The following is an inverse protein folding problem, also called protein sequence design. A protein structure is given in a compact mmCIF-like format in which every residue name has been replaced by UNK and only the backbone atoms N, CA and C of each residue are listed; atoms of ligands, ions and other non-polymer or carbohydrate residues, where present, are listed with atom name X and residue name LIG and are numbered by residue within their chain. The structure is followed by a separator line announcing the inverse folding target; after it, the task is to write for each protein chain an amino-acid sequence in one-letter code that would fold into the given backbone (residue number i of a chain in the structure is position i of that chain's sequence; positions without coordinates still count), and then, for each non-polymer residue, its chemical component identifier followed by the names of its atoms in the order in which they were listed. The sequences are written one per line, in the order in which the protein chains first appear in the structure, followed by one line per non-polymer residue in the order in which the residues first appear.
data_IF_368306123589
#
_entry.id   IF_368306123589
#
_cell.length_a   1.000
_cell.length_b   1.000
_cell.length_c   1.000
_cell.angle_alpha   90.00
_cell.angle_beta   90.00
_cell.angle_gamma   90.00
#
_symmetry.space_group_name_H-M   'P 1'
#
loop_
_entity.id
_entity.type
_entity.pdbx_description
1 polymer ?
#
# COMPACT_ATOMS: atom_id res chain seq x y z
N UNK A 1 30.66 -12.31 -23.95
CA UNK A 1 31.22 -11.82 -22.76
C UNK A 1 30.86 -10.56 -22.20
N UNK A 2 30.30 -9.16 -23.07
CA UNK A 2 29.98 -8.55 -22.30
C UNK A 2 28.48 -8.47 -21.37
N UNK A 3 27.37 -9.43 -21.94
CA UNK A 3 26.25 -9.52 -21.40
C UNK A 3 26.93 -10.97 -19.70
N UNK A 4 27.82 -11.91 -19.96
CA UNK A 4 28.31 -12.21 -18.83
C UNK A 4 29.20 -11.41 -17.78
N UNK A 5 29.64 -10.40 -18.01
CA UNK A 5 30.32 -9.63 -17.31
C UNK A 5 29.12 -8.60 -15.94
N UNK A 6 28.05 -7.98 -16.88
CA UNK A 6 26.95 -7.48 -16.16
C UNK A 6 26.33 -8.03 -15.00
N UNK A 7 26.20 -9.60 -15.09
CA UNK A 7 25.49 -10.47 -14.05
C UNK A 7 26.46 -10.46 -13.42
N UNK A 8 27.65 -10.48 -13.07
CA UNK A 8 28.79 -10.49 -12.15
C UNK A 8 28.65 -9.61 -10.96
N UNK A 9 28.54 -8.41 -11.42
CA UNK A 9 28.35 -6.92 -10.75
C UNK A 9 26.89 -6.47 -9.67
N UNK A 10 25.71 -6.82 -10.53
CA UNK A 10 24.52 -6.85 -9.69
C UNK A 10 24.56 -7.71 -8.68
N UNK A 11 24.74 -9.26 -8.73
CA UNK A 11 25.00 -9.66 -7.64
C UNK A 11 25.44 -9.64 -6.47
N UNK A 12 26.56 -8.87 -6.81
CA UNK A 12 27.53 -8.17 -5.60
C UNK A 12 27.81 -6.83 -5.42
N UNK A 13 26.58 -6.07 -5.49
CA UNK A 13 26.45 -4.47 -5.07
C UNK A 13 25.87 -4.05 -3.78
N UNK A 14 26.68 -3.11 -3.32
CA UNK A 14 25.63 -2.37 -1.83
C UNK A 14 24.52 -1.90 -2.36
N UNK A 15 24.51 -1.86 -3.66
CA UNK A 15 22.87 -1.39 -3.78
C UNK A 15 22.07 -2.45 -3.68
N UNK A 16 22.09 -3.74 -4.03
CA UNK A 16 21.20 -5.20 -3.83
C UNK A 16 21.17 -5.46 -2.37
N UNK A 17 22.14 -4.65 -1.26
CA UNK A 17 22.00 -5.28 0.12
C UNK A 17 20.81 -4.02 0.68
N UNK A 18 20.90 -2.96 0.05
CA UNK A 18 20.08 -1.77 0.47
C UNK A 18 18.24 -2.01 -0.35
N UNK A 19 18.33 -2.72 -1.54
CA UNK A 19 16.94 -2.76 -1.97
C UNK A 19 16.31 -3.61 -0.94
N UNK A 20 17.15 -5.04 -0.53
CA UNK A 20 16.51 -5.93 0.25
C UNK A 20 16.49 -5.15 1.63
N UNK A 21 17.50 -4.71 1.99
CA UNK A 21 17.05 -3.97 3.66
C UNK A 21 16.13 -3.21 3.44
N UNK A 22 15.25 -2.04 2.67
CA UNK A 22 14.70 -1.31 2.82
C UNK A 22 13.22 -2.08 2.41
N UNK A 23 13.06 -3.30 2.31
CA UNK A 23 11.94 -4.21 2.25
C UNK A 23 11.31 -4.76 3.71
N UNK A 24 12.50 -5.05 4.18
CA UNK A 24 12.91 -5.77 5.15
C UNK A 24 12.21 -4.37 6.66
N UNK A 25 12.87 -3.10 5.89
CA UNK A 25 12.79 -1.83 7.17
C UNK A 25 11.60 -1.13 6.69
N UNK A 26 10.92 -1.29 5.77
CA UNK A 26 9.52 -0.51 5.50
C UNK A 26 8.52 -1.26 6.51
N UNK A 27 8.32 -1.87 7.55
CA UNK A 27 6.80 -2.75 8.00
C UNK A 27 7.75 -2.16 9.24
N UNK A 28 8.79 -2.27 9.77
CA UNK A 28 9.32 -2.46 11.33
C UNK A 28 9.20 -1.13 11.73
N UNK A 29 10.03 0.17 10.75
CA UNK A 29 10.89 1.38 11.11
C UNK A 29 10.44 2.48 10.57
N UNK A 30 9.39 3.33 10.41
CA UNK A 30 9.61 4.53 9.48
C UNK A 30 10.85 5.14 9.18
N UNK A 31 12.04 5.49 10.28
CA UNK A 31 13.65 5.84 10.14
C UNK A 31 14.36 5.00 9.21
N UNK A 32 14.51 3.55 9.77
CA UNK A 32 15.36 2.55 9.05
C UNK A 32 14.79 2.75 7.69
N UNK A 33 13.42 2.99 6.85
CA UNK A 33 13.10 2.46 5.81
C UNK A 33 13.66 3.59 5.14
N UNK A 34 13.18 5.28 5.31
CA UNK A 34 13.93 6.43 4.89
C UNK A 34 15.42 6.41 4.93
N UNK A 35 16.70 5.51 5.69
CA UNK A 35 17.72 5.39 5.23
C UNK A 35 18.00 4.62 3.91
N UNK A 36 17.11 3.16 4.38
CA UNK A 36 17.63 2.23 3.15
C UNK A 36 17.13 2.73 2.01
N UNK A 37 15.91 3.27 1.95
CA UNK A 37 15.41 4.01 0.62
C UNK A 37 15.90 5.04 0.04
N UNK A 38 16.50 5.91 0.82
CA UNK A 38 17.87 7.15 0.22
C UNK A 38 19.26 6.58 -0.42
N UNK A 39 19.72 5.39 0.39
CA UNK A 39 21.08 4.64 0.07
C UNK A 39 20.63 3.37 -1.12
N UNK A 40 19.20 2.85 -1.29
CA UNK A 40 18.89 2.41 -2.66
C UNK A 40 19.04 3.45 -3.88
N UNK A 41 17.90 4.41 -3.94
CA UNK A 41 17.60 5.55 -4.38
C UNK A 41 19.55 5.56 -5.28
N UNK A 42 20.14 6.49 -4.85
CA UNK A 42 21.78 6.27 -4.14
C UNK A 42 22.25 5.27 -5.36
N UNK A 43 22.69 4.25 -4.45
CA UNK A 43 23.00 2.77 -5.25
C UNK A 43 22.09 2.69 -6.50
N UNK A 44 20.85 2.79 -6.91
CA UNK A 44 20.44 2.54 -8.50
C UNK A 44 20.95 3.53 -9.23
N UNK A 45 21.19 4.92 -8.67
CA UNK A 45 21.73 5.84 -10.07
C UNK A 45 22.52 5.41 -10.44
N UNK A 46 23.64 5.95 -9.34
CA UNK A 46 25.31 5.30 -9.25
C UNK A 46 25.84 4.40 -9.77
N UNK A 47 25.14 3.56 -10.26
CA UNK A 47 25.30 1.90 -11.28
C UNK A 47 25.19 2.59 -12.54
N UNK A 48 26.46 2.93 -13.13
CA UNK A 48 26.39 3.75 -14.65
C UNK A 48 25.86 3.01 -15.46
N UNK A 49 25.40 1.13 -15.43
CA UNK A 49 24.92 0.44 -16.63
C UNK A 49 23.30 0.80 -16.59
N UNK A 50 22.81 1.50 -16.33
CA UNK A 50 21.47 1.50 -16.42
C UNK A 50 20.84 2.46 -17.09
N UNK A 51 21.46 2.78 -17.75
CA UNK A 51 20.77 4.87 -18.85
C UNK A 51 19.95 3.79 -19.88
N UNK A 52 20.32 2.54 -20.41
CA UNK A 52 19.21 1.91 -21.54
C UNK A 52 17.83 1.67 -20.49
N UNK A 53 17.99 0.97 -19.67
CA UNK A 53 16.96 0.32 -18.48
C UNK A 53 15.72 1.87 -18.19
N UNK A 54 16.73 3.10 -17.82
CA UNK A 54 15.94 4.22 -17.64
C UNK A 54 15.07 4.35 -18.79
N UNK A 55 15.86 4.67 -19.92
CA UNK A 55 15.15 5.04 -21.02
C UNK A 55 14.02 4.35 -21.42
N UNK A 56 14.00 2.82 -20.95
CA UNK A 56 13.06 2.14 -21.50
C UNK A 56 11.70 2.31 -20.65
N UNK A 57 12.57 2.71 -19.09
CA UNK A 57 11.17 2.67 -18.09
C UNK A 57 10.32 3.64 -18.45
N UNK A 58 11.04 5.00 -18.79
CA UNK A 58 11.11 6.42 -19.32
C UNK A 58 9.82 5.93 -20.11
N UNK A 59 9.99 5.10 -21.41
CA UNK A 59 9.09 5.21 -22.39
C UNK A 59 7.68 4.64 -21.82
N UNK A 60 7.49 3.95 -20.74
CA UNK A 60 6.87 3.20 -20.49
C UNK A 60 5.61 4.18 -20.20
N UNK A 61 4.35 3.56 -20.18
CA UNK A 61 2.63 4.62 -20.06
C UNK A 61 2.56 4.36 -18.27
N UNK A 62 2.99 3.51 -17.63
CA UNK A 62 2.59 3.17 -16.11
C UNK A 62 3.35 4.72 -15.45
N UNK A 63 4.59 4.46 -16.64
CA UNK A 63 5.99 5.91 -15.80
C UNK A 63 5.85 6.99 -15.84
N UNK A 64 4.95 7.59 -17.46
CA UNK A 64 4.62 8.59 -17.75
C UNK A 64 3.21 9.24 -16.90
N UNK A 65 2.38 8.03 -16.14
CA UNK A 65 1.20 8.52 -15.84
C UNK A 65 1.81 8.63 -14.31
N UNK A 66 2.39 8.10 -13.59
CA UNK A 66 3.15 8.47 -12.32
C UNK A 66 3.39 10.06 -12.39
N UNK A 67 4.09 9.82 -13.43
CA UNK A 67 4.72 11.64 -13.49
C UNK A 67 3.85 12.31 -13.70
N UNK A 68 2.94 12.41 -14.62
CA UNK A 68 2.04 13.05 -14.56
C UNK A 68 1.07 13.56 -13.11
N UNK A 69 0.76 12.58 -12.75
CA UNK A 69 0.20 12.12 -11.28
C UNK A 69 1.01 13.21 -10.42
N UNK A 70 1.93 13.23 -10.26
CA UNK A 70 2.74 14.31 -9.81
C UNK A 70 3.18 15.91 -9.72
N UNK A 71 2.77 15.81 -11.51
CA UNK A 71 2.96 17.24 -12.30
C UNK A 71 1.60 17.89 -11.91
N UNK A 72 0.64 16.70 -11.58
CA UNK A 72 -0.59 17.66 -10.97
C UNK A 72 -0.73 18.29 -9.63
N UNK A 73 -0.11 17.67 -8.79
CA UNK A 73 0.37 18.34 -7.58
C UNK A 73 0.99 19.47 -7.65
N UNK A 74 2.04 19.19 -8.20
CA UNK A 74 3.17 20.45 -8.05
C UNK A 74 1.87 22.20 -8.96
N UNK A 75 1.80 21.43 -9.99
CA UNK A 75 0.83 22.40 -10.73
C UNK A 75 -0.16 23.03 -9.41
N UNK A 76 -0.52 22.04 -8.95
CA UNK A 76 -1.93 22.45 -7.97
C UNK A 76 -1.41 23.71 -6.88
N UNK A 77 -0.29 23.49 -6.83
CA UNK A 77 0.54 24.38 -5.77
C UNK A 77 0.11 25.86 -6.45
N UNK A 78 -0.05 26.54 -7.65
CA UNK A 78 -0.33 27.50 -8.06
C UNK A 78 -1.38 28.31 -7.68
N UNK A 79 -2.68 27.69 -7.41
CA UNK A 79 -3.83 28.33 -7.09
C UNK A 79 -4.04 27.64 -5.78
N UNK A 80 -3.73 27.12 -5.30
CA UNK A 80 -4.21 26.63 -3.66
C UNK A 80 -3.82 27.88 -2.57
N UNK A 81 -4.62 27.65 -1.94
CA UNK A 81 -4.35 28.45 -0.91
C UNK A 81 -3.85 28.26 0.46
N UNK A 82 -3.48 26.86 0.57
CA UNK A 82 -2.50 26.23 1.62
C UNK A 82 -1.50 27.58 1.83
N UNK A 83 -1.02 27.14 3.41
CA UNK A 83 0.08 28.01 3.54
C UNK A 83 1.72 26.57 3.07
N UNK A 84 2.53 27.28 2.71
CA UNK A 84 4.76 27.08 2.13
C UNK A 84 4.32 25.33 2.68
N UNK A 85 4.33 25.59 4.47
CA UNK A 85 4.53 23.93 4.93
C UNK A 85 3.44 22.99 4.42
N UNK A 86 2.29 23.11 4.39
CA UNK A 86 1.44 22.39 3.84
C UNK A 86 1.78 21.66 2.58
N UNK A 87 1.89 22.57 1.28
CA UNK A 87 2.60 22.74 0.53
C UNK A 87 3.38 21.58 0.31
N UNK A 88 4.25 22.28 1.17
CA UNK A 88 5.46 21.21 0.89
C UNK A 88 5.37 20.10 1.01
N UNK A 89 5.28 19.37 2.54
CA UNK A 89 4.77 18.25 2.92
C UNK A 89 4.16 17.24 2.17
N UNK A 90 2.98 18.30 1.39
CA UNK A 90 2.46 17.28 0.20
C UNK A 90 2.83 16.65 -0.72
N UNK A 91 3.77 17.97 -1.55
CA UNK A 91 4.82 17.74 -2.53
C UNK A 91 5.70 16.55 -1.96
N UNK A 92 6.33 16.45 -0.87
CA UNK A 92 7.04 15.53 -0.62
C UNK A 92 6.41 14.07 -0.11
N UNK A 93 4.95 13.97 -0.21
CA UNK A 93 4.61 12.78 0.09
C UNK A 93 3.99 12.18 -1.30
N UNK A 94 3.59 13.02 -2.35
CA UNK A 94 3.44 12.76 -3.55
C UNK A 94 5.22 12.58 -4.24
N UNK A 95 6.25 13.02 -4.00
CA UNK A 95 7.12 12.68 -4.53
C UNK A 95 7.85 11.23 -4.69
N UNK A 96 7.47 10.66 -3.56
CA UNK A 96 7.47 8.98 -3.46
C UNK A 96 7.03 8.11 -4.99
N UNK A 97 6.34 8.92 -6.45
CA UNK A 97 5.54 8.83 -7.15
C UNK A 97 7.05 8.27 -7.99
N UNK A 98 7.78 9.93 -8.19
CA UNK A 98 8.94 9.25 -8.76
C UNK A 98 9.91 8.19 -8.26
N UNK A 99 10.00 8.04 -7.41
CA UNK A 99 11.01 6.52 -7.22
C UNK A 99 10.78 5.19 -7.83
N UNK A 100 9.36 5.01 -8.18
CA UNK A 100 8.88 3.94 -8.99
C UNK A 100 9.55 3.73 -10.16
N UNK A 101 10.10 4.44 -11.01
CA UNK A 101 10.80 4.23 -12.16
C UNK A 101 11.98 3.70 -11.95
N UNK A 102 12.71 4.67 -10.47
CA UNK A 102 14.19 3.80 -10.00
C UNK A 102 14.03 2.42 -9.73
N UNK A 103 12.82 2.13 -8.65
CA UNK A 103 13.03 0.65 -8.27
C UNK A 103 12.77 -0.45 -9.24
N UNK A 104 12.08 0.16 -10.42
CA UNK A 104 11.83 -0.75 -11.94
C UNK A 104 12.83 -1.36 -12.11
N UNK A 105 14.23 -0.34 -12.53
CA UNK A 105 15.47 -0.64 -12.74
C UNK A 105 16.42 -1.17 -11.65
N UNK A 106 16.22 -0.90 -10.67
CA UNK A 106 17.32 -1.32 -9.16
C UNK A 106 16.34 -3.13 -9.17
N UNK A 107 15.19 -3.59 -9.46
CA UNK A 107 15.09 -4.77 -8.98
C UNK A 107 14.95 -5.73 -10.72
N UNK A 108 15.70 -5.25 -11.23
CA UNK A 108 16.10 -5.90 -12.28
C UNK A 108 16.04 -7.29 -12.09
N UNK A 109 17.31 -7.76 -11.48
CA UNK A 109 18.01 -9.17 -11.41
C UNK A 109 16.43 -9.93 -10.57
N UNK A 110 16.38 -11.13 -10.84
CA UNK A 110 15.24 -11.90 -10.68
C UNK A 110 15.45 -12.48 -8.94
N UNK A 111 17.01 -12.63 -8.34
CA UNK A 111 17.37 -13.46 -7.36
C UNK A 111 16.86 -12.06 -6.42
N UNK A 112 17.35 -11.19 -6.73
CA UNK A 112 17.02 -9.74 -5.88
C UNK A 112 15.44 -9.20 -5.32
N UNK A 113 14.71 -9.67 -6.32
CA UNK A 113 13.52 -9.63 -6.39
C UNK A 113 12.79 -10.01 -5.34
N UNK A 114 13.19 -11.23 -5.36
CA UNK A 114 12.78 -12.80 -4.50
C UNK A 114 13.31 -12.62 -2.84
N UNK A 115 14.35 -12.28 -3.28
CA UNK A 115 15.27 -11.83 -1.66
C UNK A 115 14.32 -10.58 -0.86
N UNK A 116 14.04 -9.65 -1.52
CA UNK A 116 12.99 -8.70 -1.20
C UNK A 116 11.62 -9.53 -1.14
N UNK A 117 11.08 -10.09 -1.74
CA UNK A 117 9.77 -10.75 -1.03
C UNK A 117 10.47 -11.65 0.34
N UNK A 118 11.00 -12.29 0.47
CA UNK A 118 11.96 -13.21 1.81
C UNK A 118 12.26 -12.36 2.96
N UNK A 119 12.57 -10.86 2.49
CA UNK A 119 13.04 -9.50 3.69
C UNK A 119 11.91 -9.00 4.02
N UNK A 120 10.55 -8.80 3.13
CA UNK A 120 9.91 -8.01 3.30
C UNK A 120 8.94 -9.29 4.48
N UNK A 121 8.62 -10.61 3.86
CA UNK A 121 7.98 -11.60 5.06
C UNK A 121 9.01 -11.79 6.21
N UNK A 122 10.18 -11.73 6.15
CA UNK A 122 10.71 -11.89 7.49
C UNK A 122 10.57 -11.10 8.68
N UNK A 123 10.45 -9.66 8.03
CA UNK A 123 9.83 -8.60 9.13
C UNK A 123 8.89 -8.77 9.28
N UNK A 124 8.08 -9.46 8.50
CA UNK A 124 6.41 -9.47 9.48
C UNK A 124 6.02 -10.62 10.12
N UNK A 125 6.84 -11.69 9.88
CA UNK A 125 7.19 -12.42 11.03
C UNK A 125 7.37 -12.04 12.64
N UNK A 126 8.13 -11.13 12.52
CA UNK A 126 8.92 -10.54 13.35
C UNK A 126 8.04 -9.85 13.90
N UNK A 127 6.82 -9.06 13.51
CA UNK A 127 5.88 -8.29 13.83
C UNK A 127 4.56 -9.18 14.13
N UNK A 128 4.25 -9.93 13.16
CA UNK A 128 3.93 -11.02 13.59
C UNK A 128 3.30 -11.73 15.18
N UNK A 129 4.88 -12.13 15.59
CA UNK A 129 5.29 -12.48 17.04
C UNK A 129 5.15 -11.48 18.11
N UNK A 130 5.26 -10.40 17.69
CA UNK A 130 4.94 -9.14 18.67
C UNK A 130 3.90 -8.94 18.82
N UNK A 131 2.71 -8.63 17.86
CA UNK A 131 1.37 -8.58 18.01
C UNK A 131 0.58 -9.82 18.98
N UNK A 132 1.26 -11.10 18.59
CA UNK A 132 1.02 -12.16 19.34
C UNK A 132 1.21 -12.32 20.71
N UNK A 133 2.28 -11.81 21.22
CA UNK A 133 2.87 -11.45 22.72
C UNK A 133 2.23 -10.22 23.32
N UNK A 134 2.01 -8.83 22.14
CA UNK A 134 0.67 -8.29 22.83
C UNK A 134 -0.23 -8.60 23.87
N UNK A 135 -0.90 -8.88 22.31
CA UNK A 135 -2.81 -9.78 22.81
C UNK A 135 -2.42 -10.76 23.86
N UNK A 136 -1.45 -11.26 24.03
CA UNK A 136 -1.29 -12.24 25.52
C UNK A 136 -1.11 -11.36 26.69
N UNK A 137 -0.62 -10.56 26.50
CA UNK A 137 -0.41 -9.57 27.66
C UNK A 137 1.54 -9.68 27.84
N UNK A 138 1.98 -9.74 27.48
CA UNK A 138 3.44 -10.41 27.61
C UNK A 138 3.98 -8.62 27.33
N UNK A 139 3.73 -8.02 26.37
CA UNK A 139 4.37 -6.80 25.88
C UNK A 139 3.05 -5.96 25.82
N UNK A 140 3.57 -4.32 26.77
CA UNK A 140 2.69 -3.97 26.77
C UNK A 140 3.62 -2.03 26.55
N UNK A 141 3.09 -1.73 24.69
CA UNK A 141 4.46 -0.55 24.74
C UNK A 141 3.12 0.16 23.25
N UNK A 142 4.03 1.24 23.01
CA UNK A 142 2.55 2.21 22.32
C UNK A 142 1.57 2.07 22.34
N UNK A 143 0.42 1.08 22.83
CA UNK A 143 -1.27 0.92 22.91
C UNK A 143 -0.65 -0.24 23.21
N UNK A 144 -2.33 -0.20 23.96
CA UNK A 144 -2.75 -1.78 24.45
C UNK A 144 -3.15 -2.24 23.11
N UNK A 145 -3.62 -1.38 22.01
CA UNK A 145 -4.32 -2.26 20.83
C UNK A 145 -2.62 -3.40 20.08
N UNK A 146 -3.17 -4.63 20.37
CA UNK A 146 -2.35 -5.60 19.82
C UNK A 146 -1.90 -5.21 17.99
N UNK A 147 -2.64 -4.76 17.31
CA UNK A 147 -2.49 -4.49 16.14
C UNK A 147 -1.23 -3.38 15.99
N UNK A 148 -1.09 -2.00 16.85
CA UNK A 148 -0.43 -1.36 16.82
C UNK A 148 1.54 -1.78 17.75
N UNK A 149 1.86 -2.27 16.47
CA UNK A 149 3.39 -3.07 16.82
C UNK A 149 4.29 -1.87 16.55
N UNK A 150 4.46 -1.62 15.13
CA UNK A 150 5.40 -0.52 14.42
C UNK A 150 5.10 0.37 14.01
N UNK A 151 3.79 -0.09 13.19
CA UNK A 151 2.64 0.75 12.93
C UNK A 151 1.29 0.71 13.50
N UNK A 152 0.27 2.04 13.13
CA UNK A 152 -0.71 1.63 13.67
C UNK A 152 -1.73 0.25 13.14
N UNK A 153 -2.58 0.09 13.48
CA UNK A 153 -3.50 -1.17 13.28
C UNK A 153 -3.74 -1.09 11.99
N UNK A 154 -4.03 0.08 11.09
CA UNK A 154 -4.57 0.30 10.35
C UNK A 154 -3.40 -0.31 8.70
N UNK A 155 -1.98 0.20 9.05
CA UNK A 155 -1.01 -0.13 7.98
C UNK A 155 -0.41 -1.46 8.99
N UNK A 156 -0.31 -1.64 9.45
CA UNK A 156 -0.27 -3.19 10.26
C UNK A 156 -0.95 -4.10 9.52
N UNK A 157 -2.03 -3.92 9.73
CA UNK A 157 -3.12 -4.68 8.79
C UNK A 157 -2.89 -5.30 7.59
N UNK A 158 -2.88 -3.99 6.99
CA UNK A 158 -2.61 -4.11 5.25
C UNK A 158 -1.35 -4.58 4.92
N UNK A 159 -0.41 -4.83 5.62
CA UNK A 159 1.05 -5.34 5.34
C UNK A 159 0.73 -6.48 5.74
N UNK A 160 0.18 -7.03 6.88
CA UNK A 160 0.09 -8.37 6.96
C UNK A 160 -0.98 -9.31 6.40
N UNK A 161 -2.24 -8.60 5.81
CA UNK A 161 -2.97 -9.04 5.29
C UNK A 161 -2.00 -9.75 3.48
N UNK A 162 -1.27 -8.44 3.08
CA UNK A 162 -0.13 -8.53 1.88
C UNK A 162 0.61 -9.44 2.12
N UNK A 163 1.33 -9.82 3.39
CA UNK A 163 2.11 -10.94 3.76
C UNK A 163 1.32 -12.74 3.60
N UNK A 164 0.58 -12.42 4.33
CA UNK A 164 -0.38 -13.65 4.21
C UNK A 164 -0.66 -14.21 2.59
N UNK A 165 -1.32 -13.20 1.63
CA UNK A 165 -0.85 -13.46 0.51
C UNK A 165 0.17 -13.69 -0.66
N UNK A 166 1.40 -13.09 -0.26
CA UNK A 166 2.35 -12.69 -0.27
C UNK A 166 3.32 -14.90 0.08
N UNK A 167 2.82 -15.01 1.20
CA UNK A 167 3.37 -16.50 1.38
C UNK A 167 2.45 -17.44 0.73
N UNK A 168 1.24 -16.97 0.53
CA UNK A 168 0.13 -18.23 -0.09
C UNK A 168 0.69 -18.48 -1.61
N UNK A 169 0.89 -17.27 -2.13
CA UNK A 169 1.90 -17.25 -3.48
C UNK A 169 2.99 -17.97 -3.61
N UNK A 170 3.81 -17.68 -2.50
CA UNK A 170 5.10 -18.82 -2.39
C UNK A 170 4.88 -20.22 -2.29
N UNK A 171 3.89 -20.71 -1.37
CA UNK A 171 3.44 -22.25 -1.41
C UNK A 171 2.87 -23.18 -2.76
N UNK A 172 2.32 -21.97 -3.41
CA UNK A 172 1.95 -22.65 -4.45
C UNK A 172 3.10 -22.83 -5.42
N UNK A 173 4.11 -22.07 -5.37
CA UNK A 173 5.65 -21.94 -6.47
C UNK A 173 6.10 -23.16 -5.83
N UNK A 174 6.69 -23.27 -4.44
CA UNK A 174 7.82 -23.76 -4.20
C UNK A 174 7.18 -25.48 -3.71
N UNK A 175 7.87 -26.64 -3.38
CA UNK A 175 7.69 -27.77 -3.24
C UNK A 175 8.51 -28.78 -1.91
N UNK A 176 7.84 -29.39 -1.52
CA UNK A 176 8.34 -30.07 -0.29
C UNK A 176 8.49 -29.69 1.31
N UNK A 177 9.33 -29.28 1.37
CA UNK A 177 9.20 -28.60 2.97
C UNK A 177 9.39 -26.99 2.87
N UNK A 178 9.49 -26.30 1.71
CA UNK A 178 9.24 -24.75 1.78
C UNK A 178 7.60 -24.68 1.42
N UNK A 179 7.32 -25.75 0.44
CA UNK A 179 5.64 -25.04 0.26
C UNK A 179 5.21 -25.38 1.65
N UNK A 180 5.24 -26.18 2.53
CA UNK A 180 4.85 -26.62 4.43
C UNK A 180 5.20 -24.96 4.76
N UNK A 181 5.93 -24.18 4.51
CA UNK A 181 6.73 -23.41 5.75
C UNK A 181 6.06 -22.03 5.53
N UNK A 182 6.00 -22.05 3.72
CA UNK A 182 5.18 -20.77 3.12
C UNK A 182 3.98 -21.23 3.61
N UNK A 183 3.00 -22.27 3.96
CA UNK A 183 1.48 -22.72 3.97
C UNK A 183 1.66 -22.05 5.60
N UNK A 184 1.92 -22.41 6.32
CA UNK A 184 2.46 -22.21 7.78
C UNK A 184 2.62 -20.99 8.04
N UNK A 185 3.15 -20.14 7.16
CA UNK A 185 3.56 -18.37 7.35
C UNK A 185 2.32 -17.75 6.78
N UNK A 186 1.33 -18.18 5.73
CA UNK A 186 -0.13 -17.55 5.13
C UNK A 186 -1.31 -18.61 6.12
N UNK A 187 -0.89 -19.23 6.70
CA UNK A 187 -2.08 -19.57 8.41
C UNK A 187 -1.78 -18.25 9.45
N UNK A 188 -0.17 -18.24 9.67
CA UNK A 188 0.16 -17.24 11.05
C UNK A 188 -0.45 -16.02 10.30
N UNK A 189 -0.03 -15.35 9.37
CA UNK A 189 -0.68 -14.51 8.69
C UNK A 189 -1.98 -14.08 8.66
N UNK A 190 -2.35 -14.96 8.61
CA UNK A 190 -4.06 -14.91 8.55
C UNK A 190 -4.19 -15.08 9.90
N UNK A 191 -3.64 -15.56 10.41
CA UNK A 191 -4.31 -15.44 12.29
C UNK A 191 -4.04 -14.32 12.73
N UNK A 192 -3.27 -13.56 12.42
CA UNK A 192 -3.04 -11.82 12.98
C UNK A 192 -3.71 -11.24 12.68
N UNK A 193 -4.51 -11.26 11.08
CA UNK A 193 -4.92 -10.23 10.34
C UNK A 193 -6.81 -10.48 11.41
N UNK A 194 -6.78 -11.66 11.35
CA UNK A 194 -8.23 -12.47 11.26
C UNK A 194 -8.50 -12.04 12.99
N UNK A 195 -7.77 -12.46 13.72
CA UNK A 195 -7.91 -12.48 15.15
C UNK A 195 -7.33 -11.75 16.33
N UNK A 196 -6.24 -10.91 15.79
CA UNK A 196 -5.64 -10.00 16.48
C UNK A 196 -5.52 -8.50 16.24
N UNK A 197 -5.30 -8.63 15.12
CA UNK A 197 -5.65 -7.17 14.46
C UNK A 197 -6.94 -6.31 14.32
N UNK A 198 -6.82 -5.35 15.45
CA UNK A 198 -7.98 -4.34 15.21
C UNK A 198 -8.87 -3.27 13.96
N UNK A 199 -7.80 -3.33 13.21
CA UNK A 199 -8.26 -2.68 12.05
C UNK A 199 -8.72 -3.23 10.85
N UNK A 200 -9.94 -2.88 10.95
CA UNK A 200 -11.43 -2.90 10.09
C UNK A 200 -10.83 -3.35 8.68
N UNK A 201 -9.83 -2.15 7.93
CA UNK A 201 -9.20 -2.83 6.60
C UNK A 201 -9.39 -3.74 6.45
N UNK A 202 -8.29 -3.86 7.46
CA UNK A 202 -7.45 -5.36 7.21
C UNK A 202 -8.03 -6.70 6.99
N UNK A 203 -9.09 -6.78 7.11
CA UNK A 203 -9.90 -8.72 7.19
C UNK A 203 -10.97 -8.12 5.34
N UNK A 204 -11.31 -7.02 5.14
CA UNK A 204 -11.51 -6.55 3.69
C UNK A 204 -10.87 -6.71 2.57
N UNK A 205 -9.49 -6.07 3.19
CA UNK A 205 -8.35 -6.22 1.73
C UNK A 205 -7.28 -7.93 1.72
N UNK A 206 -7.69 -8.58 3.71
CA UNK A 206 -7.14 -9.73 3.18
C UNK A 206 -8.56 -10.67 2.60
N UNK A 207 -9.55 -10.03 2.74
CA UNK A 207 -10.76 -11.24 1.64
C UNK A 207 -10.49 -11.11 0.33
N UNK A 208 -10.39 -9.67 -0.30
CA UNK A 208 -9.87 -9.30 -1.37
C UNK A 208 -8.89 -10.38 -2.02
N UNK A 209 -7.73 -9.99 -0.95
CA UNK A 209 -6.30 -10.44 -1.16
C UNK A 209 -6.47 -12.49 -1.59
N UNK A 210 -7.08 -13.20 -1.17
CA UNK A 210 -7.34 -14.93 -0.71
C UNK A 210 -8.04 -14.93 -2.06
N UNK A 211 -8.99 -13.89 -2.46
CA UNK A 211 -10.06 -13.88 -3.61
C UNK A 211 -9.42 -14.22 -4.34
N UNK A 212 -8.49 -13.41 -4.78
CA UNK A 212 -7.17 -13.36 -5.65
C UNK A 212 -6.69 -14.15 -6.05
N UNK A 213 -5.39 -14.57 -4.77
CA UNK A 213 -5.32 -16.04 -5.13
C UNK A 213 -5.93 -17.36 -5.32
N UNK A 214 -7.38 -17.07 -5.06
CA UNK A 214 -8.16 -18.58 -5.67
C UNK A 214 -8.12 -18.31 -6.90
N UNK A 215 -8.45 -16.99 -7.66
CA UNK A 215 -8.46 -16.97 -9.04
C UNK A 215 -7.07 -17.61 -9.87
N UNK A 216 -5.94 -17.17 -9.16
CA UNK A 216 -4.74 -17.45 -9.54
C UNK A 216 -4.40 -18.70 -10.01
N UNK A 217 -4.55 -19.62 -8.47
CA UNK A 217 -4.16 -21.43 -8.74
C UNK A 217 -5.41 -21.96 -9.14
N UNK A 218 -6.78 -21.52 -8.79
CA UNK A 218 -8.09 -22.70 -9.51
C UNK A 218 -8.42 -22.35 -10.60
N UNK A 219 -8.14 -23.08 -11.66
CA UNK A 219 -8.58 -23.77 -12.35
C UNK A 219 -10.48 -22.83 -12.67
N UNK A 220 -10.90 -22.22 -13.95
CA UNK A 220 -12.15 -21.71 -14.54
C UNK A 220 -13.48 -22.44 -13.54
N UNK A 221 -13.33 -24.03 -14.09
CA UNK A 221 -14.50 -25.07 -13.83
C UNK A 221 -14.26 -25.29 -12.10
N UNK A 222 -13.22 -25.01 -11.33
CA UNK A 222 -13.61 -25.22 -10.02
C UNK A 222 -13.84 -23.72 -9.29
N UNK A 223 -13.62 -22.77 -10.10
CA UNK A 223 -13.41 -21.59 -9.26
C UNK A 223 -14.75 -21.14 -8.33
N UNK A 224 -16.03 -21.08 -9.22
CA UNK A 224 -17.45 -20.97 -8.20
C UNK A 224 -17.34 -21.86 -6.93
N UNK A 225 -16.87 -22.79 -7.12
CA UNK A 225 -17.23 -23.85 -6.10
C UNK A 225 -16.45 -23.65 -4.99
N UNK A 226 -14.91 -23.15 -5.16
CA UNK A 226 -13.68 -22.28 -4.34
C UNK A 226 -13.68 -21.08 -3.89
N UNK A 227 -14.39 -20.03 -4.49
CA UNK A 227 -15.40 -18.92 -4.26
C UNK A 227 -16.26 -19.16 -3.04
N UNK A 228 -17.18 -19.78 -3.39
CA UNK A 228 -18.31 -20.54 -2.56
C UNK A 228 -17.62 -20.66 -1.13
N UNK A 229 -16.84 -21.80 -1.62
CA UNK A 229 -16.16 -22.62 -0.18
C UNK A 229 -15.54 -21.57 0.52
N UNK A 230 -14.87 -20.71 0.30
CA UNK A 230 -14.21 -19.75 0.57
C UNK A 230 -15.29 -18.29 1.23
N UNK A 231 -15.82 -18.52 0.63
CA UNK A 231 -16.85 -17.28 1.59
C UNK A 231 -17.27 -17.66 2.83
N UNK A 232 -17.89 -19.34 2.22
CA UNK A 232 -18.40 -19.88 3.59
C UNK A 232 -17.33 -19.79 4.87
N UNK A 233 -16.67 -20.64 4.40
CA UNK A 233 -15.29 -20.61 5.25
C UNK A 233 -14.56 -19.48 5.71
N UNK A 234 -14.62 -18.00 5.75
CA UNK A 234 -14.31 -17.11 5.75
C UNK A 234 -15.46 -16.49 6.75
N UNK A 235 -17.02 -16.77 6.47
CA UNK A 235 -17.91 -16.46 7.18
C UNK A 235 -18.00 -17.18 8.47
N UNK A 236 -17.36 -18.62 8.54
CA UNK A 236 -17.16 -19.21 9.95
C UNK A 236 -15.80 -18.08 10.68
N UNK A 237 -15.20 -17.69 10.10
CA UNK A 237 -14.12 -17.36 11.16
C UNK A 237 -14.18 -15.58 11.24
N UNK A 238 -15.19 -15.23 10.44
CA UNK A 238 -16.04 -13.65 10.77
C UNK A 238 -16.77 -14.42 12.15
N UNK A 239 -17.32 -15.13 11.87
CA UNK A 239 -18.42 -15.55 13.56
C UNK A 239 -17.58 -15.93 14.38
N UNK A 240 -16.16 -16.54 14.47
CA UNK A 240 -15.69 -17.15 15.42
C UNK A 240 -14.71 -15.71 16.30
N UNK A 241 -14.04 -14.98 15.34
CA UNK A 241 -13.24 -13.56 15.60
C UNK A 241 -14.29 -12.91 16.24
N UNK A 242 -13.54 -12.82 17.71
CA UNK A 242 -13.96 -11.89 18.58
C UNK A 242 -13.66 -10.25 18.20
N UNK A 243 -12.31 -10.07 17.29
CA UNK A 243 -12.22 -8.88 16.76
C UNK A 243 -12.97 -8.46 15.91
N UNK A 244 -13.31 -9.64 14.64
CA UNK A 244 -14.47 -8.43 13.99
C UNK A 244 -15.60 -8.32 14.12
N UNK A 245 -16.11 -9.27 15.35
CA UNK A 245 -17.62 -9.25 15.89
C UNK A 245 -17.46 -7.58 16.90
N UNK A 246 -16.69 -7.68 17.30
CA UNK A 246 -16.07 -6.03 18.08
C UNK A 246 -16.18 -4.72 17.47
N UNK A 247 -15.44 -5.09 15.98
CA UNK A 247 -15.11 -4.30 14.87
C UNK A 247 -16.48 -3.79 14.15
N UNK A 248 -17.04 -4.82 14.07
CA UNK A 248 -18.65 -4.59 13.16
C UNK A 248 -19.58 -4.14 13.95
N UNK A 249 -19.91 -4.67 15.16
CA UNK A 249 -20.24 -3.46 16.21
C UNK A 249 -20.50 -2.64 16.53
N UNK A 250 -19.38 -2.08 17.23
CA UNK A 250 -19.09 -1.11 17.29
C UNK A 250 -18.70 -0.30 16.05
N UNK A 251 -19.16 -0.12 14.70
CA UNK A 251 -19.24 0.53 13.46
C UNK A 251 -20.72 1.21 13.94
N UNK A 252 -22.02 -0.62 14.08
CA UNK A 252 -23.80 -0.18 13.99
C UNK A 252 -23.82 0.62 15.35
N UNK A 253 -23.06 0.50 16.37
CA UNK A 253 -23.31 1.58 17.37
C UNK A 253 -22.78 2.57 17.14
N UNK A 254 -22.23 3.12 16.88
CA UNK A 254 -21.12 4.30 16.31
C UNK A 254 -21.82 5.59 15.13
N UNK A 255 -22.48 4.55 14.51
CA UNK A 255 -23.32 4.93 13.66
C UNK A 255 -25.19 5.13 13.94
N UNK A 256 -25.56 4.24 14.96
CA UNK A 256 -26.71 4.53 15.47
C UNK A 256 -26.98 5.94 16.67
N UNK A 257 -25.41 6.21 17.13
CA UNK A 257 -25.29 6.84 17.94
C UNK A 257 -25.26 8.15 16.74
N UNK A 258 -24.27 8.58 15.78
CA UNK A 258 -24.54 9.49 14.99
C UNK A 258 -25.83 9.66 14.33
N UNK A 259 -26.46 8.83 14.18
CA UNK A 259 -28.35 8.99 13.99
C UNK A 259 -28.76 9.92 15.35
N UNK A 260 -28.49 9.50 16.49
CA UNK A 260 -28.79 10.47 17.71
C UNK A 260 -28.26 11.67 18.19
N UNK A 261 -27.54 12.04 16.98
CA UNK A 261 -26.76 13.42 17.03
C UNK A 261 -25.09 13.18 17.81
N UNK A 262 -24.68 12.34 18.71
CA UNK A 262 -23.64 12.13 18.93
C UNK A 262 -22.55 11.54 17.66
N UNK A 263 -21.78 12.73 17.60
CA UNK A 263 -21.08 13.28 16.13
C UNK A 263 -19.73 12.56 16.44
N UNK A 264 -19.11 12.18 17.53
CA UNK A 264 -17.76 11.95 18.15
C UNK A 264 -17.31 11.04 18.30
N UNK A 265 -17.49 9.71 17.36
CA UNK A 265 -16.99 8.63 17.09
C UNK A 265 -16.24 8.44 16.11
N UNK A 266 -15.05 7.37 15.72
CA UNK A 266 -14.62 7.51 14.61
C UNK A 266 -15.24 7.15 13.16
N UNK A 267 -16.46 6.58 12.82
CA UNK A 267 -17.22 6.83 12.07
C UNK A 267 -18.02 7.99 11.73
N UNK A 268 -18.05 8.77 13.33
CA UNK A 268 -19.14 10.41 13.02
C UNK A 268 -17.78 10.81 12.47
N UNK A 269 -16.65 11.50 13.01
CA UNK A 269 -15.52 12.02 12.27
C UNK A 269 -15.04 11.43 10.74
N UNK A 270 -15.16 10.26 10.39
CA UNK A 270 -14.78 9.89 9.24
C UNK A 270 -15.82 10.35 8.15
N UNK A 271 -17.23 10.61 8.58
CA UNK A 271 -18.41 10.14 8.13
C UNK A 271 -18.53 12.72 7.55
N UNK A 272 -18.16 13.11 8.61
CA UNK A 272 -18.18 14.46 9.01
C UNK A 272 -16.89 14.74 7.23
N UNK A 273 -15.59 14.09 7.65
CA UNK A 273 -14.95 14.84 6.52
C UNK A 273 -14.89 14.49 5.48
N UNK A 274 -15.77 13.60 4.92
CA UNK A 274 -16.23 12.99 3.48
C UNK A 274 -17.47 14.10 2.94
N UNK A 275 -17.92 14.17 4.24
CA UNK A 275 -19.20 15.64 3.86
C UNK A 275 -18.44 16.77 3.74
N UNK A 276 -17.47 17.53 4.27
CA UNK A 276 -17.03 18.27 4.44
C UNK A 276 -16.21 18.38 2.79
N UNK A 277 -15.46 17.43 2.84
CA UNK A 277 -14.61 17.17 1.83
C UNK A 277 -15.81 17.10 0.09
N UNK A 278 -16.86 16.73 0.16
CA UNK A 278 -17.71 16.06 -0.92
C UNK A 278 -18.10 18.35 -1.02
N UNK A 279 -18.52 19.02 -0.09
CA UNK A 279 -18.70 20.51 -0.21
C UNK A 279 -17.27 21.14 -1.04
N UNK A 280 -15.90 20.68 -0.24
CA UNK A 280 -15.02 21.33 -1.08
C UNK A 280 -14.86 21.14 -2.57
N UNK A 281 -15.20 19.55 -2.75
CA UNK A 281 -15.13 19.46 -4.41
C UNK A 281 -16.55 19.79 -4.78
N UNK A 282 -17.46 20.23 -4.51
CA UNK A 282 -18.48 20.82 -5.62
C UNK A 282 -18.01 22.41 -5.72
N UNK A 283 -17.46 22.92 -5.11
CA UNK A 283 -17.10 24.18 -5.22
C UNK A 283 -16.48 24.94 -5.94
N UNK A 284 -14.88 23.60 -6.39
CA UNK A 284 -13.71 23.87 -7.35
C UNK A 284 -13.92 21.95 -8.09
N UNK A 285 -15.20 21.90 -8.86
CA UNK A 285 -15.14 20.40 -8.97
C UNK A 285 -13.63 19.94 -10.46
N UNK A 286 -13.65 21.11 -11.28
CA UNK A 286 -12.87 20.91 -12.78
C UNK A 286 -11.00 20.51 -12.28
N UNK A 287 -10.38 21.48 -11.38
CA UNK A 287 -9.45 21.98 -10.69
C UNK A 287 -9.15 21.42 -9.59
N UNK A 288 -9.96 21.38 -8.41
CA UNK A 288 -9.69 21.49 -7.19
C UNK A 288 -9.65 22.40 -6.50
N UNK A 289 -9.48 22.65 -5.23
CA UNK A 289 -8.92 23.88 -4.33
C UNK A 289 -7.30 23.56 -4.40
N UNK A 290 -6.86 23.26 -5.25
CA UNK A 290 -5.24 23.13 -5.14
C UNK A 290 -4.78 22.03 -3.97
N UNK A 291 -3.29 21.95 -4.30
CA UNK A 291 -2.28 21.43 -3.06
C UNK A 291 -2.61 21.64 -1.59
N UNK A 292 -2.85 20.80 -0.39
CA UNK A 292 -3.16 21.41 0.43
C UNK A 292 -4.47 21.66 1.02
N UNK A 293 -5.31 22.17 -0.26
CA UNK A 293 -6.64 22.31 0.02
C UNK A 293 -7.51 22.09 0.97
N UNK A 294 -7.29 20.73 0.83
CA UNK A 294 -8.57 19.83 2.16
C UNK A 294 -8.04 20.49 3.58
N UNK A 295 -7.20 20.28 4.28
CA UNK A 295 -6.12 20.48 5.11
C UNK A 295 -6.31 22.35 5.62
N UNK A 296 -6.18 22.99 4.72
CA UNK A 296 -6.48 24.77 4.59
C UNK A 296 -8.20 24.56 5.04
N UNK A 297 -8.76 24.87 4.01
CA UNK A 297 -9.75 24.47 4.34
C UNK A 297 -10.47 23.52 5.39
N UNK A 298 -10.00 22.57 6.17
CA UNK A 298 -10.70 22.08 6.98
C UNK A 298 -10.21 23.47 8.59
N UNK A 299 -8.73 23.78 8.69
CA UNK A 299 -8.50 24.37 9.30
C UNK A 299 -9.31 25.66 9.66
N UNK A 300 -9.81 26.36 8.43
CA UNK A 300 -10.48 27.51 8.24
C UNK A 300 -12.12 27.59 8.54
N UNK A 301 -12.61 26.95 8.48
CA UNK A 301 -13.83 26.58 8.75
C UNK A 301 -14.17 25.95 9.63
N UNK A 302 -13.57 25.19 10.14
CA UNK A 302 -13.91 24.10 11.13
C UNK A 302 -15.20 23.44 11.23
N UNK A 303 -14.89 22.50 10.24
CA UNK A 303 -16.57 21.97 10.55
C UNK A 303 -16.97 20.81 11.74
N UNK A 304 -15.29 20.27 12.13
CA UNK A 304 -15.61 19.32 13.11
C UNK A 304 -15.10 20.10 14.42
N UNK A 305 -15.69 20.84 15.00
CA UNK A 305 -14.81 21.44 16.50
C UNK A 305 -14.20 20.79 17.38
N UNK A 306 -15.11 19.21 17.62
CA UNK A 306 -14.55 18.50 18.55
C UNK A 306 -13.02 17.64 17.87
N UNK A 307 -12.47 18.41 16.58
CA UNK A 307 -11.07 17.62 16.11
C UNK A 307 -10.26 18.59 15.75
N UNK A 308 -10.79 20.49 16.14
CA UNK A 308 -10.13 21.34 15.40
C UNK A 308 -8.45 21.55 16.04
N UNK A 309 -7.91 21.47 17.43
CA UNK A 309 -6.79 21.14 17.90
C UNK A 309 -6.17 19.63 16.96
N UNK A 310 -6.31 19.03 15.88
CA UNK A 310 -5.46 17.66 15.03
C UNK A 310 -5.38 18.98 13.99
N UNK A 311 -3.88 18.20 13.38
CA UNK A 311 -3.53 18.68 12.10
C UNK A 311 -3.95 17.82 11.38
N UNK A 312 -5.49 17.91 10.82
CA UNK A 312 -5.59 16.84 9.93
C UNK A 312 -5.29 17.38 8.41
N UNK A 313 -4.64 16.08 8.06
CA UNK A 313 -3.88 16.24 6.07
C UNK A 313 -5.04 15.90 5.40
N UNK A 314 -5.88 14.92 5.65
CA UNK A 314 -6.99 14.10 4.51
C UNK A 314 -8.19 13.68 5.07
N UNK A 315 -9.09 13.77 4.49
CA UNK A 315 -11.09 13.13 5.12
C UNK A 315 -10.57 11.62 5.26
N UNK A 316 -9.06 10.58 5.10
CA UNK A 316 -9.66 9.70 5.66
C UNK A 316 -10.03 8.48 4.16
N UNK A 317 -9.82 8.80 2.76
CA UNK A 317 -9.80 8.84 1.64
C UNK A 317 -9.13 9.45 0.80
N UNK A 318 -8.65 8.65 -0.29
CA UNK A 318 -7.54 9.06 -1.14
C UNK A 318 -8.14 9.75 -2.50
N UNK A 319 -9.26 9.01 -2.34
CA UNK A 319 -9.97 9.46 -3.28
C UNK A 319 -11.04 10.66 -3.07
N UNK A 320 -11.64 10.89 -2.15
CA UNK A 320 -11.87 12.48 -1.79
C UNK A 320 -11.08 13.31 -1.22
N UNK A 321 -9.45 13.07 -0.93
CA UNK A 321 -8.77 14.04 -1.34
C UNK A 321 -7.65 14.08 -2.16
N UNK A 322 -7.88 13.44 -3.80
CA UNK A 322 -7.83 14.00 -5.04
C UNK A 322 -8.90 14.64 -5.38
N UNK A 323 -10.01 14.46 -5.09
CA UNK A 323 -11.05 15.32 -5.74
C UNK A 323 -11.41 16.73 -4.88
N UNK A 324 -11.11 16.45 -3.94
CA UNK A 324 -10.77 17.75 -3.58
C UNK A 324 -9.92 18.39 -3.89
N UNK A 325 -8.53 18.23 -3.63
CA UNK A 325 -7.07 19.33 -4.03
C UNK A 325 -6.93 19.41 -5.57
N UNK A 326 -7.36 18.57 -6.26
CA UNK A 326 -7.32 18.57 -8.12
C UNK A 326 -8.14 18.23 -8.84
N UNK A 327 -9.48 18.31 -8.31
CA UNK A 327 -11.04 17.84 -9.25
C UNK A 327 -11.22 16.77 -10.38
N UNK A 328 -11.67 16.80 -10.92
CA UNK A 328 -11.85 15.84 -11.60
C UNK A 328 -10.43 15.77 -12.86
N UNK A 329 -9.56 16.55 -12.97
CA UNK A 329 -8.24 16.19 -13.22
C UNK A 329 -7.00 15.03 -12.78
N UNK A 330 -7.30 15.42 -10.91
CA UNK A 330 -6.59 14.52 -10.35
C UNK A 330 -7.30 13.74 -10.18
N UNK A 331 -8.38 13.14 -10.20
CA UNK A 331 -8.88 12.11 -10.53
C UNK A 331 -8.99 11.24 -11.40
N UNK A 332 -8.85 11.68 -12.72
CA UNK A 332 -8.68 11.24 -14.03
C UNK A 332 -7.13 10.94 -14.22
N UNK A 333 -6.32 11.41 -13.52
CA UNK A 333 -5.05 11.43 -13.33
C UNK A 333 -5.04 10.03 -12.94
N UNK A 334 -5.44 9.96 -11.73
CA UNK A 334 -5.23 8.84 -10.23
C UNK A 334 -5.54 7.55 -11.24
N UNK A 335 -7.05 7.76 -11.61
CA UNK A 335 -7.08 6.30 -12.68
C UNK A 335 -6.46 6.02 -13.85
N UNK A 336 -5.78 6.70 -14.44
CA UNK A 336 -4.97 6.71 -15.67
C UNK A 336 -3.72 6.12 -15.25
N UNK A 337 -3.28 6.68 -13.94
CA UNK A 337 -1.75 5.66 -13.09
C UNK A 337 -2.62 4.50 -13.14
N UNK A 338 -3.41 4.18 -12.31
CA UNK A 338 -3.86 2.95 -11.77
C UNK A 338 -3.91 2.20 -13.36
N UNK A 339 -4.63 2.30 -14.09
CA UNK A 339 -5.13 1.90 -15.96
C UNK A 339 -3.97 1.32 -16.16
N UNK A 340 -2.75 2.08 -16.05
CA UNK A 340 -1.37 1.95 -16.52
C UNK A 340 -0.64 0.49 -15.49
N UNK A 341 -1.06 0.44 -14.37
CA UNK A 341 -0.37 -0.12 -13.75
C UNK A 341 -1.08 -1.36 -14.31
N UNK A 342 -1.95 -1.62 -14.14
CA UNK A 342 -3.03 -2.64 -14.47
C UNK A 342 -3.03 -3.42 -16.29
N UNK A 343 -2.71 -2.44 -16.68
CA UNK A 343 -2.50 -3.24 -18.48
C UNK A 343 -0.90 -3.09 -18.08
N UNK A 344 0.01 -2.78 -17.40
CA UNK A 344 1.69 -3.37 -17.30
C UNK A 344 1.69 -4.89 -16.42
N UNK A 345 0.51 -4.87 -15.80
CA UNK A 345 0.53 -6.14 -14.98
C UNK A 345 -0.05 -7.02 -15.84
N UNK A 346 -0.82 -7.07 -16.47
CA UNK A 346 -1.20 -8.28 -17.71
C UNK A 346 -0.28 -8.79 -18.50
N UNK A 347 1.22 -7.67 -18.83
CA UNK A 347 2.05 -7.93 -19.55
C UNK A 347 3.13 -9.14 -18.71
N UNK A 348 2.82 -8.93 -17.36
CA UNK A 348 4.07 -9.72 -16.48
C UNK A 348 3.24 -11.12 -16.46
N UNK A 349 4.80 -11.92 -16.25
CA UNK A 349 4.60 -13.69 -16.40
C UNK A 349 4.46 -13.84 -14.96
N UNK A 350 5.38 -14.36 -14.22
CA UNK A 350 6.05 -14.07 -13.03
C UNK A 350 5.23 -13.21 -12.00
N UNK A 351 5.31 -12.21 -11.83
CA UNK A 351 4.73 -11.22 -10.96
C UNK A 351 3.81 -10.28 -11.11
N UNK A 352 3.15 -10.77 -11.96
CA UNK A 352 1.24 -10.85 -12.71
C UNK A 352 0.58 -11.12 -11.43
N UNK A 353 0.47 -12.21 -10.81
CA UNK A 353 -0.51 -11.92 -9.46
C UNK A 353 -0.44 -11.33 -8.04
N UNK A 354 1.69 -10.82 -7.83
CA UNK A 354 1.65 -9.90 -6.67
C UNK A 354 1.44 -8.61 -7.45
N UNK A 355 1.61 -8.16 -8.46
CA UNK A 355 0.85 -6.81 -8.86
C UNK A 355 -0.67 -6.37 -8.84
N UNK A 356 -0.89 -7.53 -9.02
CA UNK A 356 -2.47 -7.41 -9.29
C UNK A 356 -3.12 -7.63 -7.62
N UNK A 357 -2.53 -8.22 -6.81
CA UNK A 357 -2.92 -8.57 -5.48
C UNK A 357 -2.41 -6.94 -4.74
N UNK A 358 -1.67 -6.62 -5.15
CA UNK A 358 -0.79 -5.61 -4.20
C UNK A 358 -1.75 -4.24 -4.79
N UNK A 359 -1.95 -3.83 -6.26
CA UNK A 359 -3.00 -2.94 -6.82
C UNK A 359 -4.52 -3.18 -6.44
N UNK A 360 -5.26 -3.93 -6.42
CA UNK A 360 -5.80 -4.76 -5.60
C UNK A 360 -6.81 -3.78 -4.60
N UNK A 361 -5.90 -4.29 -3.55
CA UNK A 361 -5.62 -4.08 -2.23
C UNK A 361 -5.16 -2.64 -1.93
N UNK A 362 -4.40 -1.92 -2.93
CA UNK A 362 -4.49 -0.52 -2.32
C UNK A 362 -5.67 0.17 -3.29
N UNK A 363 -6.01 -0.43 -4.53
CA UNK A 363 -7.35 0.65 -4.49
C UNK A 363 -8.15 0.53 -3.63
N UNK A 364 -8.47 -0.45 -2.93
CA UNK A 364 -10.34 -1.01 -1.70
C UNK A 364 -9.36 -0.19 -0.74
N UNK A 365 -8.07 -0.17 -0.55
CA UNK A 365 -7.55 0.60 0.44
C UNK A 365 -7.93 1.75 0.83
N UNK A 366 -7.53 2.25 -0.51
CA UNK A 366 -8.08 4.14 -0.41
C UNK A 366 -9.45 4.33 -0.48
N UNK A 367 -10.40 3.28 -0.67
CA UNK A 367 -11.26 4.11 -0.36
C UNK A 367 -11.76 4.45 1.47
N UNK A 368 -11.11 4.04 2.29
CA UNK A 368 -11.40 4.68 3.66
C UNK A 368 -9.85 5.05 4.12
N UNK A 369 -9.22 4.85 3.82
CA UNK A 369 -7.80 6.05 4.20
C UNK A 369 -7.21 6.49 2.84
N UNK A 370 -6.18 7.65 2.97
CA UNK A 370 -5.35 7.80 1.97
C UNK A 370 -3.81 7.41 1.60
N UNK A 371 -4.00 5.89 1.27
CA UNK A 371 -2.84 5.31 1.50
C UNK A 371 -2.01 5.56 0.62
N UNK A 372 -2.00 6.40 -0.69
CA UNK A 372 -0.69 7.00 -1.38
C UNK A 372 -0.46 8.50 -0.49
N UNK A 373 -1.05 8.84 0.52
CA UNK A 373 -0.44 10.20 0.75
C UNK A 373 0.25 9.26 2.12
N UNK A 374 -0.01 8.22 3.14
CA UNK A 374 0.50 7.60 4.08
C UNK A 374 1.78 7.23 3.66
N UNK A 375 3.08 7.66 4.32
CA UNK A 375 3.85 7.37 4.25
C UNK A 375 4.70 5.81 3.72
N UNK A 376 4.20 5.28 5.06
CA UNK A 376 4.62 3.39 4.82
C UNK A 376 4.01 2.80 3.51
N UNK A 377 2.08 2.99 3.82
CA UNK A 377 1.60 2.38 2.59
C UNK A 377 1.98 2.63 1.19
N UNK A 378 2.33 3.91 1.09
CA UNK A 378 2.46 3.85 0.11
C UNK A 378 3.50 4.10 -0.40
N UNK A 379 4.94 3.97 -0.23
CA UNK A 379 6.23 3.36 -0.30
C UNK A 379 6.49 2.20 -0.46
N UNK A 380 5.54 1.26 0.62
CA UNK A 380 5.36 -0.16 0.22
C UNK A 380 4.70 -0.37 -1.67
N UNK A 381 4.01 0.36 -1.79
CA UNK A 381 3.03 0.44 -2.66
C UNK A 381 3.99 0.28 -3.98
N UNK A 382 4.43 1.98 -4.06
CA UNK A 382 5.39 2.08 -5.19
C UNK A 382 6.44 0.79 -5.36
N UNK A 383 7.55 0.54 -4.22
CA UNK A 383 8.42 -0.31 -4.62
C UNK A 383 8.01 -1.83 -4.67
N UNK A 384 7.32 -1.93 -3.92
CA UNK A 384 6.49 -3.85 -4.78
C UNK A 384 6.13 -3.21 -6.23
N UNK A 385 4.96 -2.33 -6.60
CA UNK A 385 4.77 -1.83 -8.07
C UNK A 385 6.61 -1.90 -8.77
N UNK A 386 7.44 -1.55 -9.00
CA UNK A 386 9.02 -1.17 -8.87
C UNK A 386 9.53 -2.82 -9.04
N UNK A 387 9.14 -3.39 -8.17
CA UNK A 387 9.90 -5.33 -7.83
C UNK A 387 9.15 -5.89 -9.25
N UNK A 388 7.66 -5.44 -9.30
CA UNK A 388 6.77 -6.50 -9.94
C UNK A 388 7.09 -5.87 -11.35
N UNK A 389 7.08 -4.78 -11.88
CA UNK A 389 7.34 -3.89 -13.42
C UNK A 389 9.02 -4.66 -13.59
N UNK A 390 9.76 -4.64 -12.66
CA UNK A 390 11.30 -5.10 -13.32
C UNK A 390 11.36 -5.81 -14.54
N UNK A 391 10.44 -7.10 -13.99
CA UNK A 391 10.42 -8.27 -14.82
C UNK A 391 10.30 -8.04 -16.23
N UNK A 392 9.40 -6.71 -16.48
CA UNK A 392 9.55 -6.26 -18.02
C UNK A 392 11.08 -5.93 -18.36
N UNK A 393 11.53 -5.22 -17.59
CA UNK A 393 13.11 -4.62 -17.75
C UNK A 393 13.68 -5.68 -18.12
N UNK A 394 13.77 -6.64 -17.35
CA UNK A 394 14.65 -7.95 -17.14
C UNK A 394 14.57 -8.63 -18.47
N UNK A 395 13.46 -9.08 -19.25
CA UNK A 395 13.11 -9.51 -20.38
C UNK A 395 13.85 -8.48 -21.44
N UNK A 396 13.84 -7.42 -21.51
CA UNK A 396 14.61 -6.68 -22.54
C UNK A 396 16.23 -6.85 -22.69
N UNK A 397 16.87 -7.45 -20.94
CA UNK A 397 18.14 -7.88 -21.13
C UNK A 397 18.15 -9.18 -22.03
N UNK A 398 17.48 -9.89 -22.31
CA UNK A 398 17.14 -11.72 -22.47
C UNK A 398 17.10 -11.34 -24.24
N UNK A 399 16.33 -10.33 -24.52
CA UNK A 399 16.35 -10.20 -26.05
C UNK A 399 17.10 -9.03 -27.04
#
# INVERSE_FOLDING_TARGET
MVALSISRWQEKGWASFFLVAMLFAIPLSPSLKSIFLVLSVLGVLVTFTHKQDFAFVFSQAWCKAAILLFLVTIAACLWGEADSHTRFVLIEKYSKLLYLPIFAVGFCNRKIRMMGIYAYLSAMVLTCVISVLKSKGYLNFHSEDPGHVFHNHIVTGFMMAFAAYLAGWLAGREQGGRRVLFLLLTLLFSYDVLFINTGRMSYVIYFILMLGLLMHYLPVKYLIGGVVGFCVLFGVFVNQSKVIHQGTYSILDELHQYQQGNKDSSVGYRLRFHQYAKSLFLSSPLIGQGTGGFSHGFKKDDPVPSWSNKNLLDPHSQYWLIAVEFGLLGIAALFYFFANLLFAAFRLQEMKPVMLGLLSAFMVGNLSDSLLLYSVVGYLFIVFSGLCLSESVAKQHEK
#
